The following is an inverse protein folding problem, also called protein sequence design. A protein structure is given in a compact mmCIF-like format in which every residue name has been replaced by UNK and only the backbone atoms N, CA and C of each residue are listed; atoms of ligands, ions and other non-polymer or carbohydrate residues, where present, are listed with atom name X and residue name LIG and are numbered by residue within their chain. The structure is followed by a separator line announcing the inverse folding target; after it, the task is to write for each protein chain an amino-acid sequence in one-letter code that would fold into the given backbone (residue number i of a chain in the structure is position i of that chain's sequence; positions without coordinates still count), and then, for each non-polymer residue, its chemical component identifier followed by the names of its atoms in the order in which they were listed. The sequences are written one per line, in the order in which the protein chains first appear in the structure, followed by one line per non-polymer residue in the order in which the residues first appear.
data_IF_518622617525
#
_entry.id   IF_518622617525
#
_cell.length_a   1.000
_cell.length_b   1.000
_cell.length_c   1.000
_cell.angle_alpha   90.00
_cell.angle_beta   90.00
_cell.angle_gamma   90.00
#
_symmetry.space_group_name_H-M   'P 1'
#
loop_
_entity.id
_entity.type
_entity.pdbx_description
1 polymer ?
#
# COMPACT_ATOMS: atom_id res chain seq x y z
N UNK A 1 -14.04 -16.59 13.81
CA UNK A 1 -14.77 -15.79 12.93
C UNK A 1 -13.29 -15.04 13.28
N UNK A 2 -12.56 -15.09 11.97
CA UNK A 2 -11.17 -14.35 12.22
C UNK A 2 -11.02 -12.67 11.65
N UNK A 3 -10.91 -12.02 12.46
CA UNK A 3 -11.29 -10.38 12.26
C UNK A 3 -9.55 -10.40 11.93
N UNK A 4 -9.59 -9.82 10.45
CA UNK A 4 -8.55 -9.35 9.61
C UNK A 4 -8.12 -8.03 9.74
N UNK A 5 -6.82 -7.82 10.35
CA UNK A 5 -6.29 -6.36 10.27
C UNK A 5 -6.51 -5.40 9.30
N UNK A 6 -7.26 -4.30 9.94
CA UNK A 6 -7.89 -3.03 8.91
C UNK A 6 -6.08 -1.89 8.82
N UNK A 7 -5.37 -2.35 8.28
CA UNK A 7 -4.46 -1.46 7.90
C UNK A 7 -5.27 0.26 7.47
N UNK A 8 -4.70 0.93 8.46
CA UNK A 8 -5.59 2.43 7.85
C UNK A 8 -4.53 2.76 7.03
N UNK A 9 -4.70 2.90 5.45
CA UNK A 9 -3.78 3.19 4.35
C UNK A 9 -4.26 4.96 4.25
N UNK A 10 -3.68 5.54 4.99
CA UNK A 10 -3.62 7.84 4.34
C UNK A 10 -3.11 8.03 3.66
N UNK A 11 -4.05 7.94 2.41
CA UNK A 11 -3.54 8.26 1.14
C UNK A 11 -3.42 9.52 1.25
N UNK A 12 -1.97 10.37 1.17
CA UNK A 12 -1.73 11.49 1.30
C UNK A 12 -2.02 11.80 -0.49
N UNK A 13 -2.65 12.34 -1.02
CA UNK A 13 -2.98 13.14 -2.43
C UNK A 13 -1.71 14.22 -2.87
N UNK A 14 -0.36 12.88 -3.26
CA UNK A 14 0.85 13.86 -4.12
C UNK A 14 0.93 13.57 -5.51
N UNK A 15 0.78 14.59 -6.24
CA UNK A 15 0.96 14.41 -7.50
C UNK A 15 2.06 13.29 -8.25
N UNK A 16 1.47 12.76 -8.97
CA UNK A 16 3.04 11.72 -9.43
C UNK A 16 4.08 11.88 -10.31
N UNK A 17 4.32 13.24 -10.59
CA UNK A 17 5.48 13.86 -11.37
C UNK A 17 6.37 13.89 -10.58
N UNK A 18 6.90 13.23 -9.79
CA UNK A 18 8.38 13.90 -8.71
C UNK A 18 8.42 13.22 -7.51
N UNK A 19 7.49 12.13 -7.04
CA UNK A 19 7.87 10.59 -6.63
C UNK A 19 9.38 10.33 -6.51
N UNK A 20 10.17 10.21 -5.81
CA UNK A 20 11.24 9.22 -5.95
C UNK A 20 10.79 7.80 -5.36
N UNK A 21 11.26 6.77 -6.39
CA UNK A 21 10.19 5.55 -5.93
C UNK A 21 11.45 4.93 -5.28
N UNK A 22 11.44 3.75 -4.19
CA UNK A 22 12.57 2.96 -3.49
C UNK A 22 12.16 1.67 -3.85
N UNK A 23 13.21 0.62 -3.79
CA UNK A 23 12.60 -0.52 -3.08
C UNK A 23 12.17 -0.79 -2.00
N UNK A 24 11.06 -1.45 -1.48
CA UNK A 24 10.14 -1.10 -0.36
C UNK A 24 9.25 -0.61 -0.49
N UNK A 25 8.58 0.20 -0.89
CA UNK A 25 7.70 1.19 -1.15
C UNK A 25 6.09 0.33 -1.30
N UNK A 26 4.99 1.01 -1.00
CA UNK A 26 4.21 0.73 -0.99
C UNK A 26 3.35 1.78 -2.20
N UNK A 27 3.09 1.16 -3.35
CA UNK A 27 2.50 1.87 -4.79
C UNK A 27 1.36 0.99 -4.54
N UNK A 28 -0.17 2.12 -4.88
CA UNK A 28 -1.14 1.70 -5.40
C UNK A 28 -1.57 1.65 -6.90
N UNK A 29 -2.11 0.70 -7.52
CA UNK A 29 -2.38 1.22 -9.12
C UNK A 29 -3.79 2.18 -9.02
N UNK A 30 -3.56 3.41 -9.78
CA UNK A 30 -4.93 4.39 -10.16
C UNK A 30 -4.96 3.91 -11.54
N UNK A 31 -4.69 3.01 -12.48
CA UNK A 31 -4.92 2.99 -13.77
C UNK A 31 -5.73 2.09 -14.35
N UNK A 32 -6.75 1.93 -14.72
CA UNK A 32 -7.76 1.52 -15.44
C UNK A 32 -7.39 0.54 -16.42
N UNK A 33 -7.02 1.27 -17.43
CA UNK A 33 -6.25 0.53 -18.62
C UNK A 33 -5.51 0.36 -19.09
N UNK A 34 -4.96 -0.69 -19.78
CA UNK A 34 -3.36 -0.91 -19.83
C UNK A 34 -3.51 -1.16 -21.41
N UNK A 35 -2.74 -0.56 -21.94
CA UNK A 35 -2.63 -0.61 -23.29
C UNK A 35 -2.90 -1.83 -24.18
N UNK A 36 -1.63 -2.84 -23.44
CA UNK A 36 -1.50 -4.48 -23.30
C UNK A 36 -2.08 -4.96 -22.03
N UNK A 37 -2.81 -5.50 -21.73
CA UNK A 37 -3.42 -5.91 -20.37
C UNK A 37 -2.93 -7.26 -20.51
N UNK A 38 -2.10 -7.71 -19.81
CA UNK A 38 -1.61 -9.13 -19.69
C UNK A 38 -2.90 -9.48 -18.53
N UNK A 39 -2.59 -10.77 -18.17
CA UNK A 39 -3.57 -11.16 -17.29
C UNK A 39 -2.73 -10.80 -15.24
N UNK A 40 -1.45 -10.85 -15.82
CA UNK A 40 -0.71 -9.91 -14.65
C UNK A 40 -0.71 -8.46 -13.97
N UNK A 41 -1.13 -7.33 -14.81
CA UNK A 41 -1.51 -5.87 -15.00
C UNK A 41 -2.04 -6.16 -13.89
N UNK A 42 -1.51 -5.37 -12.76
CA UNK A 42 -2.46 -4.52 -11.78
C UNK A 42 -3.75 -3.97 -12.22
N UNK A 43 -4.42 -4.15 -11.12
CA UNK A 43 -6.01 -3.44 -11.48
C UNK A 43 -5.63 -2.51 -10.47
N UNK A 44 -7.01 -1.41 -10.33
CA UNK A 44 -7.27 -0.20 -9.70
C UNK A 44 -7.30 -0.64 -7.83
N UNK A 45 -6.69 0.15 -7.59
CA UNK A 45 -6.27 -0.12 -6.06
C UNK A 45 -5.73 -1.63 -5.74
N UNK A 46 -5.03 -1.99 -6.43
CA UNK A 46 -4.28 -3.27 -5.84
C UNK A 46 -3.32 -2.28 -5.10
N UNK A 47 -2.72 -2.96 -3.67
CA UNK A 47 -2.23 -2.39 -2.84
C UNK A 47 -0.15 -3.44 -3.42
N UNK A 48 0.21 -3.05 -3.97
CA UNK A 48 1.89 -3.76 -4.72
C UNK A 48 3.03 -3.26 -3.90
N UNK A 49 4.00 -3.71 -3.28
CA UNK A 49 5.66 -3.59 -3.07
C UNK A 49 6.36 -3.26 -3.68
N UNK A 50 6.94 -2.45 -3.85
CA UNK A 50 8.00 -2.03 -5.07
C UNK A 50 9.58 -2.74 -4.57
N UNK A 51 9.71 -4.19 -5.36
CA UNK A 51 10.41 -4.77 -5.84
C UNK A 51 12.25 -4.24 -6.16
N UNK A 52 12.10 -3.25 -7.38
CA UNK A 52 12.80 -2.53 -7.86
C UNK A 52 12.59 -1.52 -8.75
N UNK A 53 13.46 -0.23 -8.90
CA UNK A 53 12.96 0.87 -9.34
C UNK A 53 13.95 0.92 -10.76
N UNK A 54 13.64 0.86 -12.14
CA UNK A 54 14.18 0.72 -13.40
C UNK A 54 13.81 2.54 -14.08
N UNK A 55 15.01 2.40 -14.92
CA UNK A 55 15.01 3.47 -15.46
C UNK A 55 14.83 4.92 -14.88
N UNK A 56 15.50 5.28 -13.91
CA UNK A 56 15.74 6.46 -13.43
C UNK A 56 14.45 6.71 -12.45
N UNK A 57 13.57 6.00 -12.09
CA UNK A 57 12.04 5.97 -11.64
C UNK A 57 11.07 5.62 -12.30
N UNK A 58 10.85 5.22 -13.35
CA UNK A 58 10.64 5.87 -14.56
C UNK A 58 9.22 4.21 -14.93
N UNK A 59 10.11 3.11 -14.50
CA UNK A 59 9.51 1.57 -14.32
C UNK A 59 9.50 1.24 -13.19
N UNK A 60 8.66 0.65 -12.82
CA UNK A 60 8.57 -0.34 -11.31
C UNK A 60 8.44 -1.66 -11.51
N UNK A 61 8.81 -2.45 -10.78
CA UNK A 61 8.58 -4.01 -10.58
C UNK A 61 8.26 -4.17 -9.14
N UNK A 62 7.32 -5.87 -9.49
CA UNK A 62 6.35 -5.57 -7.93
C UNK A 62 6.47 -7.03 -7.34
N UNK A 63 6.90 -6.87 -5.87
CA UNK A 63 6.64 -8.22 -5.51
C UNK A 63 4.93 -9.41 -5.69
N UNK A 64 5.24 -10.62 -6.14
CA UNK A 64 4.57 -11.54 -6.62
C UNK A 64 4.01 -11.15 -7.72
N UNK A 65 5.03 -10.39 -8.37
CA UNK A 65 4.62 -10.23 -10.28
C UNK A 65 5.78 -11.13 -11.34
N UNK A 66 5.84 -11.26 -12.43
CA UNK A 66 6.87 -11.81 -12.93
C UNK A 66 7.84 -10.58 -13.09
N UNK A 67 9.34 -11.48 -12.78
CA UNK A 67 10.78 -10.44 -13.16
C UNK A 67 10.47 -9.46 -14.23
N UNK A 68 9.92 -10.17 -15.94
CA UNK A 68 9.95 -9.90 -16.69
C UNK A 68 8.94 -8.10 -17.26
N UNK A 69 8.05 -8.11 -16.64
CA UNK A 69 7.26 -7.21 -16.32
C UNK A 69 7.54 -6.22 -15.23
N UNK A 70 7.24 -5.18 -15.86
CA UNK A 70 7.19 -3.45 -15.01
C UNK A 70 6.21 -2.67 -15.66
N UNK A 71 6.02 -1.84 -14.47
CA UNK A 71 4.87 -0.92 -14.77
C UNK A 71 5.56 0.84 -14.88
N UNK A 72 4.76 1.89 -15.79
CA UNK A 72 5.00 2.60 -15.63
C UNK A 72 4.71 3.36 -14.27
N UNK A 73 5.69 4.12 -13.60
CA UNK A 73 5.19 4.67 -12.50
C UNK A 73 4.29 5.91 -12.15
N UNK A 74 4.04 6.19 -13.32
CA UNK A 74 3.11 7.30 -13.39
C UNK A 74 1.91 6.56 -13.15
N UNK A 75 1.47 5.37 -13.51
CA UNK A 75 0.34 4.69 -13.22
C UNK A 75 0.28 4.44 -11.57
N UNK A 76 0.91 4.48 -10.73
CA UNK A 76 0.82 4.24 -9.51
C UNK A 76 0.57 4.97 -8.34
N UNK A 77 0.24 5.32 -7.48
CA UNK A 77 0.49 6.53 -6.31
C UNK A 77 1.15 6.04 -5.56
N UNK A 78 2.33 6.41 -4.89
CA UNK A 78 3.10 6.30 -3.86
C UNK A 78 2.29 6.10 -2.15
N UNK A 79 2.18 5.10 -1.48
CA UNK A 79 1.82 5.35 -0.26
C UNK A 79 2.88 5.91 1.08
N UNK A 80 2.86 6.53 1.66
CA UNK A 80 3.47 7.20 2.72
C UNK A 80 2.26 6.80 3.74
N UNK A 81 3.08 6.16 4.98
CA UNK A 81 2.55 5.52 6.27
C UNK A 81 2.58 6.81 6.73
N UNK A 82 1.21 6.94 7.41
CA UNK A 82 0.81 8.11 8.49
C UNK A 82 1.87 7.87 9.79
N UNK A 83 3.14 8.37 9.97
CA UNK A 83 3.58 8.49 11.28
C UNK A 83 2.83 9.61 11.77
N UNK A 84 1.48 9.70 11.91
CA UNK A 84 1.18 10.37 13.27
C UNK A 84 1.27 9.19 14.20
N UNK A 85 1.04 9.64 15.44
CA UNK A 85 1.03 8.55 16.22
C UNK A 85 -0.85 7.88 16.47
N UNK A 86 -0.84 6.91 15.69
CA UNK A 86 -2.54 6.00 16.17
C UNK A 86 -2.85 7.08 17.57
N UNK A 87 -3.63 8.05 17.89
CA UNK A 87 -4.41 8.49 18.88
C UNK A 87 -5.84 7.80 18.62
N UNK A 88 -5.54 6.24 18.98
CA UNK A 88 -6.34 5.44 19.55
C UNK A 88 -7.16 5.90 20.86
N UNK A 89 -7.71 6.63 21.37
CA UNK A 89 -7.84 6.77 22.56
C UNK A 89 -9.25 5.39 22.78
N UNK A 90 -10.57 5.75 21.78
CA UNK A 90 -10.95 4.60 21.49
C UNK A 90 -10.22 2.84 21.66
N UNK A 91 -9.11 2.50 21.69
CA UNK A 91 -8.54 1.02 21.95
C UNK A 91 -8.17 0.92 23.06
N UNK A 92 -8.09 2.24 24.06
CA UNK A 92 -7.91 2.03 25.19
C UNK A 92 -8.96 1.82 26.77
N UNK A 93 -9.80 1.93 26.37
CA UNK A 93 -11.23 1.83 27.08
C UNK A 93 -11.39 0.41 26.83
N UNK A 94 -11.07 -0.12 25.50
CA UNK A 94 -11.96 -1.71 25.46
C UNK A 94 -10.54 -2.35 26.15
N UNK A 95 -9.54 -1.88 26.26
CA UNK A 95 -8.45 -2.86 26.97
C UNK A 95 -9.14 -3.37 28.26
N UNK A 96 -9.75 -2.05 28.96
CA UNK A 96 -10.02 -1.71 30.52
C UNK A 96 -11.16 -3.00 30.68
N UNK A 97 -11.81 -3.03 29.73
CA UNK A 97 -13.19 -3.64 30.25
C UNK A 97 -12.48 -5.10 30.16
N UNK A 98 -11.83 -5.59 29.15
CA UNK A 98 -11.49 -6.92 29.47
C UNK A 98 -10.94 -7.14 30.45
N UNK A 99 -9.91 -6.81 30.94
CA UNK A 99 -9.06 -6.90 32.34
C UNK A 99 -10.09 -6.77 33.78
N UNK A 100 -11.06 -6.56 33.30
CA UNK A 100 -11.91 -6.96 34.77
C UNK A 100 -12.64 -7.96 34.26
N UNK A 101 -12.52 -8.95 33.78
CA UNK A 101 -13.62 -9.95 33.57
C UNK A 101 -13.19 -11.40 33.99
N UNK A 102 -11.69 -11.04 34.18
CA UNK A 102 -11.19 -12.66 35.01
C UNK A 102 -11.54 -12.79 36.50
N UNK A 103 -12.88 -13.67 36.77
CA UNK A 103 -12.72 -13.84 38.16
C UNK A 103 -11.52 -14.62 39.00
N UNK A 104 -11.35 -14.40 40.39
CA UNK A 104 -10.56 -15.07 40.99
C UNK A 104 -10.14 -16.65 41.02
#
# INVERSE_FOLDING_TARGET
MIFSKLIRIAAVLRRANGERWNTGDLAVCIRANWGEAVPESPKVDDLLRVKQVCMNGLFLHFEGKPSHLCWESCAFRKVVPDNRAAVDEEWVEQLQHLRRKEPA
#
